data_IF_603420270717
#
_entry.id   IF_603420270717
#
_cell.length_a   1.000
_cell.length_b   1.000
_cell.length_c   1.000
_cell.angle_alpha   90.00
_cell.angle_beta   90.00
_cell.angle_gamma   90.00
#
_symmetry.space_group_name_H-M   'P 1'
#
loop_
_entity.id
_entity.type
_entity.pdbx_description
1 polymer ?
#
# COMPACT_ATOMS: atom_id res chain seq x y z
N UNK A 1 -26.85 -19.32 32.89
CA UNK A 1 -25.93 -19.18 32.34
C UNK A 1 -25.61 -18.52 30.86
N UNK A 2 -26.08 -17.82 30.26
CA UNK A 2 -26.05 -17.31 28.68
C UNK A 2 -25.52 -15.70 28.64
N UNK A 3 -25.33 -15.21 29.73
CA UNK A 3 -24.45 -13.68 29.21
C UNK A 3 -23.34 -13.78 28.97
N UNK A 4 -22.44 -15.11 29.29
CA UNK A 4 -20.92 -14.82 29.07
C UNK A 4 -20.63 -15.31 27.88
N UNK A 5 -21.29 -15.61 27.09
CA UNK A 5 -21.10 -16.43 25.76
C UNK A 5 -20.76 -15.25 24.78
N UNK A 6 -21.88 -14.00 24.91
CA UNK A 6 -22.20 -13.22 24.05
C UNK A 6 -20.86 -12.19 23.79
N UNK A 7 -19.82 -12.07 25.18
CA UNK A 7 -18.89 -11.25 25.55
C UNK A 7 -17.48 -11.92 24.85
N UNK A 8 -17.45 -13.16 24.42
CA UNK A 8 -16.59 -13.76 23.79
C UNK A 8 -16.62 -14.03 22.16
N UNK A 9 -18.12 -13.94 22.00
CA UNK A 9 -18.05 -13.18 20.33
C UNK A 9 -17.38 -11.78 20.26
N UNK A 10 -17.75 -11.24 20.55
CA UNK A 10 -17.04 -9.63 20.32
C UNK A 10 -15.78 -9.20 20.61
N UNK A 11 -15.33 -9.82 21.16
CA UNK A 11 -13.58 -10.43 21.24
C UNK A 11 -13.20 -10.80 19.97
N UNK A 12 -13.47 -11.23 19.39
CA UNK A 12 -13.03 -12.43 18.56
C UNK A 12 -13.07 -11.29 16.96
N UNK A 13 -13.97 -9.91 17.02
CA UNK A 13 -14.64 -9.02 15.67
C UNK A 13 -12.81 -7.90 15.86
N UNK A 14 -12.11 -7.92 16.93
CA UNK A 14 -11.33 -7.48 16.89
C UNK A 14 -9.82 -8.23 17.14
N UNK A 15 -9.51 -9.16 16.20
CA UNK A 15 -8.24 -9.85 15.59
C UNK A 15 -7.80 -8.80 15.07
N UNK A 16 -6.70 -7.96 15.34
CA UNK A 16 -5.85 -6.95 14.57
C UNK A 16 -5.47 -8.11 13.39
N UNK A 17 -5.77 -7.84 12.12
CA UNK A 17 -4.84 -8.19 10.85
C UNK A 17 -3.37 -8.29 11.49
N UNK A 18 -3.25 -9.25 11.53
CA UNK A 18 -1.42 -8.99 11.58
C UNK A 18 -0.73 -8.67 10.56
N UNK A 19 -0.92 -7.04 10.57
CA UNK A 19 0.36 -6.22 9.24
C UNK A 19 1.72 -6.62 9.41
N UNK A 20 1.98 -7.79 8.70
CA UNK A 20 3.34 -8.11 8.53
C UNK A 20 3.83 -6.84 8.15
N UNK A 21 4.53 -5.70 8.78
CA UNK A 21 5.97 -5.13 8.45
C UNK A 21 6.90 -5.80 8.92
N UNK A 22 7.57 -5.67 7.55
CA UNK A 22 8.48 -6.20 7.75
C UNK A 22 9.73 -5.17 6.88
N UNK A 23 10.95 -5.08 7.61
CA UNK A 23 12.21 -4.06 7.38
C UNK A 23 13.14 -5.33 6.29
N UNK A 24 13.35 -5.06 5.28
CA UNK A 24 14.11 -5.72 4.78
C UNK A 24 15.49 -5.08 4.20
N UNK A 25 17.04 -5.75 4.46
CA UNK A 25 18.30 -5.21 4.26
C UNK A 25 18.82 -6.00 2.72
N UNK A 26 19.27 -5.39 2.01
CA UNK A 26 20.34 -5.91 0.80
C UNK A 26 21.47 -5.09 0.70
N UNK A 27 22.71 -5.97 0.16
CA UNK A 27 23.56 -5.99 0.31
C UNK A 27 24.06 -6.12 -1.40
N UNK A 28 24.64 -5.46 -2.12
CA UNK A 28 25.95 -5.54 -3.60
C UNK A 28 26.55 -4.80 -3.60
N UNK A 29 28.13 -5.35 -3.15
CA UNK A 29 29.36 -4.57 -3.37
C UNK A 29 29.44 -3.13 -2.62
N UNK A 30 29.26 -2.14 -3.64
CA UNK A 30 28.72 -0.39 -3.11
C UNK A 30 27.76 -0.18 -3.23
N UNK A 31 26.93 -1.43 -3.12
CA UNK A 31 25.01 -0.53 -2.85
C UNK A 31 24.32 -1.08 -1.61
N UNK A 32 24.04 -0.64 -0.38
CA UNK A 32 23.41 -1.27 0.83
C UNK A 32 21.76 -0.12 0.58
N UNK A 33 20.57 -1.40 0.76
CA UNK A 33 19.94 -0.71 0.96
C UNK A 33 18.74 -1.43 2.28
N UNK A 34 18.23 -0.31 2.69
CA UNK A 34 17.13 -0.86 3.64
C UNK A 34 15.69 -0.20 3.07
N UNK A 35 14.91 -1.22 3.30
CA UNK A 35 13.32 -0.90 2.95
C UNK A 35 11.86 -1.65 3.96
N UNK A 36 11.07 -0.62 4.27
CA UNK A 36 9.90 -1.16 4.36
C UNK A 36 8.95 -1.40 3.66
N UNK A 37 8.07 -2.54 3.73
CA UNK A 37 7.15 -2.57 2.53
C UNK A 37 5.57 -2.75 3.48
N UNK A 38 4.61 -1.52 3.14
CA UNK A 38 3.39 -2.18 3.94
C UNK A 38 2.37 -2.37 2.83
N UNK A 39 1.61 -3.36 2.55
CA UNK A 39 0.58 -3.75 2.03
C UNK A 39 -0.61 -3.85 2.82
N UNK A 40 -1.79 -2.93 1.99
CA UNK A 40 -2.89 -2.66 2.68
C UNK A 40 -4.10 -3.45 1.72
N UNK A 41 -4.98 -4.25 2.39
CA UNK A 41 -5.35 -4.90 2.54
C UNK A 41 -7.16 -4.71 2.04
N UNK A 42 -7.75 -5.27 1.38
CA UNK A 42 -9.39 -4.67 0.71
C UNK A 42 -10.15 -5.44 1.96
N UNK A 43 -10.71 -4.70 2.67
CA UNK A 43 -12.01 -5.33 4.22
C UNK A 43 -12.58 -6.35 3.32
N UNK A 44 -12.78 -7.78 3.37
CA UNK A 44 -13.99 -8.54 3.11
C UNK A 44 -15.08 -8.51 3.52
N UNK A 45 -16.07 -7.55 2.99
CA UNK A 45 -17.63 -7.59 3.22
C UNK A 45 -17.73 -8.70 3.78
N UNK A 46 -18.82 -8.91 5.23
CA UNK A 46 -19.24 -9.92 5.70
C UNK A 46 -20.48 -10.85 4.61
N UNK A 47 -21.17 -10.00 3.56
CA UNK A 47 -21.40 -10.84 2.68
C UNK A 47 -21.15 -11.91 1.89
N UNK A 48 -19.69 -11.33 1.71
CA UNK A 48 -18.81 -12.41 1.14
C UNK A 48 -18.54 -13.76 1.59
N UNK A 49 -18.70 -13.90 2.94
CA UNK A 49 -18.32 -14.89 4.18
C UNK A 49 -19.46 -15.59 4.22
N UNK A 50 -21.05 -15.73 3.67
CA UNK A 50 -22.06 -16.47 4.28
C UNK A 50 -21.88 -17.75 2.80
N UNK A 51 -21.92 -18.69 3.77
CA UNK A 51 -22.06 -20.00 3.22
C UNK A 51 -23.64 -19.94 2.11
N UNK A 52 -23.41 -20.40 0.38
CA UNK A 52 -24.80 -20.73 0.21
C UNK A 52 -25.90 -21.01 1.06
N UNK A 53 -26.88 -20.58 1.16
CA UNK A 53 -28.20 -21.10 1.59
C UNK A 53 -28.26 -22.45 0.99
N UNK A 54 -28.46 -23.44 2.14
CA UNK A 54 -28.79 -24.91 2.35
C UNK A 54 -30.10 -25.09 1.25
N UNK A 55 -29.33 -25.35 -0.10
CA UNK A 55 -31.19 -26.03 -1.03
C UNK A 55 -30.05 -27.52 -0.63
N UNK A 56 -30.66 -27.91 -0.01
CA UNK A 56 -31.47 -29.50 0.63
C UNK A 56 -31.57 -29.89 -0.67
N UNK A 57 -29.98 -30.96 -1.44
CA UNK A 57 -30.07 -31.87 -2.12
C UNK A 57 -29.16 -32.16 -3.11
N UNK A 58 -27.92 -32.17 -2.70
CA UNK A 58 -26.71 -33.40 -3.26
C UNK A 58 -25.79 -33.51 -2.33
N UNK A 59 -24.89 -34.32 -1.66
CA UNK A 59 -23.92 -34.50 -1.28
C UNK A 59 -22.70 -34.11 -1.94
N UNK A 60 -22.22 -33.24 -1.98
CA UNK A 60 -20.72 -32.96 -3.07
C UNK A 60 -20.40 -32.17 -1.95
N UNK A 61 -18.98 -32.87 -1.09
CA UNK A 61 -18.29 -32.03 -0.89
C UNK A 61 -17.53 -30.83 -0.96
N UNK A 62 -18.15 -29.52 -0.94
CA UNK A 62 -17.33 -28.32 -1.41
C UNK A 62 -16.75 -28.10 -0.13
N UNK A 63 -15.38 -28.21 -0.64
CA UNK A 63 -13.97 -26.98 0.27
C UNK A 63 -14.75 -25.77 0.38
N UNK A 64 -15.08 -25.32 1.47
CA UNK A 64 -15.02 -23.54 1.86
C UNK A 64 -13.82 -23.18 1.39
N UNK A 65 -13.94 -22.44 0.35
CA UNK A 65 -12.75 -21.47 -0.35
C UNK A 65 -13.19 -20.14 0.51
N UNK A 66 -12.29 -19.87 1.61
CA UNK A 66 -12.24 -19.19 2.76
C UNK A 66 -11.75 -17.98 1.48
N UNK A 67 -12.55 -16.54 1.16
CA UNK A 67 -11.78 -16.09 0.60
C UNK A 67 -11.07 -15.08 1.07
N UNK A 68 -9.99 -14.80 0.14
CA UNK A 68 -8.86 -14.22 0.74
C UNK A 68 -8.96 -12.69 0.54
N UNK A 69 -8.62 -11.73 1.51
CA UNK A 69 -8.40 -10.60 1.34
C UNK A 69 -7.24 -10.14 -0.07
N UNK A 70 -7.72 -9.71 -0.74
CA UNK A 70 -7.41 -8.90 -2.15
C UNK A 70 -5.88 -7.77 -1.86
N UNK A 71 -4.82 -7.81 -1.97
CA UNK A 71 -3.94 -6.50 -2.11
C UNK A 71 -4.48 -5.48 -2.26
N UNK A 72 -4.85 -4.38 -1.72
CA UNK A 72 -5.43 -3.10 -2.75
C UNK A 72 -3.91 -2.04 -3.37
N UNK A 73 -3.07 -2.15 -2.36
CA UNK A 73 -1.24 -1.14 -2.89
C UNK A 73 -0.80 -1.86 -1.72
N UNK A 74 0.60 -1.26 -2.30
CA UNK A 74 1.64 -1.64 -0.91
C UNK A 74 2.31 -0.27 -1.23
N UNK A 75 3.01 0.23 -0.21
CA UNK A 75 3.74 1.31 0.37
C UNK A 75 4.76 1.22 0.70
N UNK A 76 5.83 1.58 0.09
CA UNK A 76 7.36 0.79 -0.26
C UNK A 76 7.98 2.86 0.66
N UNK A 77 8.84 2.12 2.01
CA UNK A 77 9.89 3.51 2.02
C UNK A 77 11.39 2.75 2.06
N UNK A 78 12.40 3.63 1.49
CA UNK A 78 13.78 3.13 0.64
C UNK A 78 14.54 3.67 1.22
N UNK A 79 15.69 3.24 1.92
CA UNK A 79 16.97 4.06 1.65
C UNK A 79 17.92 3.67 0.85
N UNK A 80 18.66 4.00 0.06
CA UNK A 80 20.18 3.27 -0.46
C UNK A 80 21.17 4.21 -0.58
N UNK A 81 22.15 3.61 0.18
CA UNK A 81 23.39 3.73 -0.15
C UNK A 81 24.39 3.35 -1.36
N UNK A 82 25.19 3.99 -1.94
CA UNK A 82 25.71 3.55 -3.37
C UNK A 82 26.58 4.51 -3.72
N UNK A 83 27.72 3.63 -4.42
CA UNK A 83 28.77 4.75 -4.35
C UNK A 83 28.82 5.58 -5.80
N UNK A 84 29.02 6.88 -5.84
CA UNK A 84 28.63 7.86 -7.11
C UNK A 84 29.63 7.46 -8.01
N UNK A 85 30.20 6.71 -8.72
CA UNK A 85 31.56 6.89 -9.81
C UNK A 85 32.14 8.09 -10.48
N UNK A 86 30.86 8.86 -10.36
CA UNK A 86 31.23 9.95 -11.39
C UNK A 86 31.19 11.28 -10.10
N UNK A 87 31.11 11.40 -8.52
CA UNK A 87 31.60 11.77 -7.92
C UNK A 87 32.57 11.73 -6.82
N UNK A 88 32.92 10.16 -7.07
CA UNK A 88 33.97 9.55 -5.93
C UNK A 88 33.73 9.50 -4.95
N UNK A 89 32.22 9.39 -4.06
CA UNK A 89 31.95 9.41 -3.06
C UNK A 89 30.69 8.57 -2.52
N UNK A 90 30.45 8.04 -1.32
CA UNK A 90 28.61 7.37 -1.20
C UNK A 90 27.85 8.44 -1.38
N UNK A 91 26.49 8.02 -2.07
CA UNK A 91 25.80 9.31 -2.27
C UNK A 91 24.50 8.45 -1.15
N UNK A 92 23.36 8.77 -0.85
CA UNK A 92 22.24 8.47 -0.36
C UNK A 92 20.93 8.84 -0.89
N UNK A 93 20.02 7.40 -1.38
CA UNK A 93 18.69 8.22 -1.85
C UNK A 93 17.51 7.55 -1.06
N UNK A 94 16.35 8.19 -0.66
CA UNK A 94 15.34 7.91 -0.28
C UNK A 94 14.06 8.24 -0.79
N UNK A 95 13.52 7.15 -0.95
CA UNK A 95 12.37 6.71 -2.05
C UNK A 95 11.04 6.71 -1.08
N UNK A 96 10.21 7.09 -1.32
CA UNK A 96 8.56 7.02 -1.04
C UNK A 96 7.62 6.10 -2.42
N UNK A 97 7.65 5.10 -2.28
CA UNK A 97 6.85 4.26 -3.74
C UNK A 97 5.29 3.87 -3.03
N UNK A 98 4.79 4.15 -4.06
CA UNK A 98 3.55 3.61 -4.00
C UNK A 98 2.72 2.09 -5.24
N UNK A 99 2.17 1.14 -5.22
CA UNK A 99 2.12 0.06 -5.67
C UNK A 99 0.36 0.00 -6.01
N UNK A 100 -0.13 -0.04 -7.10
CA UNK A 100 -1.83 -0.47 -7.08
C UNK A 100 -1.66 -1.91 -7.55
N UNK A 101 -2.36 -2.89 -6.79
CA UNK A 101 -2.45 -4.21 -6.77
C UNK A 101 -3.64 -4.69 -7.22
N UNK A 102 -5.26 -3.76 -6.90
CA UNK A 102 -6.14 -4.26 -7.13
C UNK A 102 -6.89 -4.11 -8.83
N UNK A 103 -7.45 -5.45 -9.41
CA UNK A 103 -8.51 -5.16 -10.58
C UNK A 103 -9.31 -4.68 -10.83
N UNK A 104 -10.31 -4.48 -8.92
CA UNK A 104 -11.56 -4.39 -8.95
C UNK A 104 -11.89 -2.92 -8.11
N UNK A 105 -10.58 -2.21 -7.62
CA UNK A 105 -10.81 -0.72 -7.01
C UNK A 105 -9.57 0.02 -8.26
N UNK A 106 -10.01 1.23 -9.04
CA UNK A 106 -9.16 1.43 -9.79
C UNK A 106 -8.57 2.77 -9.30
N UNK A 107 -7.70 2.25 -8.64
CA UNK A 107 -5.86 3.31 -8.20
C UNK A 107 -5.11 3.70 -9.18
N UNK A 108 -5.89 4.58 -10.28
CA UNK A 108 -4.81 4.98 -11.15
C UNK A 108 -4.09 5.92 -10.59
N UNK A 109 -2.59 5.70 -11.19
CA UNK A 109 -1.60 6.73 -10.69
C UNK A 109 -1.66 7.80 -11.84
N UNK A 110 -1.63 9.02 -11.71
CA UNK A 110 -1.58 9.85 -12.55
C UNK A 110 -0.37 10.86 -12.01
N UNK A 111 0.42 11.57 -13.07
CA UNK A 111 1.81 12.59 -12.77
C UNK A 111 0.62 13.92 -12.64
N UNK A 112 -0.42 13.72 -12.87
CA UNK A 112 -1.05 15.50 -13.00
C UNK A 112 -2.02 15.22 -11.19
N UNK A 113 -2.75 14.35 -11.12
CA UNK A 113 -3.15 14.02 -9.94
C UNK A 113 -2.24 12.66 -9.36
N UNK A 114 -1.06 12.70 -8.26
CA UNK A 114 -0.81 11.70 -7.53
C UNK A 114 -1.38 11.50 -6.34
N UNK A 115 -1.14 10.32 -5.63
CA UNK A 115 -1.18 10.25 -4.48
C UNK A 115 -1.26 10.92 -3.44
N UNK A 116 -1.91 11.45 -2.56
CA UNK A 116 -1.00 12.26 -1.51
C UNK A 116 -0.73 11.30 -0.08
N UNK A 117 -0.07 11.97 0.64
CA UNK A 117 0.48 11.32 2.43
C UNK A 117 -0.32 12.69 3.15
N UNK A 118 -1.20 12.36 3.63
CA UNK A 118 -1.84 13.51 4.50
C UNK A 118 -1.53 13.27 5.80
N UNK A 119 -1.47 13.83 7.25
CA UNK A 119 -1.15 13.76 8.67
C UNK A 119 -1.87 14.35 8.86
N UNK A 120 -2.79 14.10 10.09
CA UNK A 120 -3.13 15.10 11.24
C UNK A 120 -2.96 15.15 12.34
N UNK A 121 -2.56 16.52 13.01
CA UNK A 121 -1.85 16.67 14.55
C UNK A 121 -2.34 17.83 15.03
N UNK A 122 -2.81 17.49 16.20
CA UNK A 122 -3.74 18.88 17.33
C UNK A 122 -5.13 19.26 16.32
N UNK A 123 -5.70 18.42 15.77
CA UNK A 123 -6.98 18.23 14.62
C UNK A 123 -6.69 18.70 13.59
N UNK A 124 -5.46 19.26 13.29
CA UNK A 124 -5.08 20.06 11.94
C UNK A 124 -4.92 19.00 10.67
N UNK A 125 -5.63 18.77 9.51
CA UNK A 125 -4.42 17.97 8.69
C UNK A 125 -3.92 18.64 7.79
N UNK A 126 -3.07 17.52 7.10
CA UNK A 126 -1.73 18.48 6.54
C UNK A 126 -1.14 17.71 5.49
N UNK A 127 -0.99 18.18 4.02
CA UNK A 127 -0.39 17.08 2.98
C UNK A 127 0.91 17.37 3.60
N UNK A 128 1.31 16.03 3.75
CA UNK A 128 3.05 16.17 3.52
C UNK A 128 3.64 16.43 2.32
N UNK A 129 4.80 17.48 1.91
CA UNK A 129 5.26 18.17 0.83
C UNK A 129 6.11 17.19 0.08
N UNK A 130 5.59 16.13 -0.98
CA UNK A 130 6.56 15.13 -1.78
C UNK A 130 6.59 15.47 -2.99
N UNK A 131 8.17 15.91 -3.31
CA UNK A 131 8.43 16.27 -4.72
C UNK A 131 9.04 15.55 -5.59
N UNK A 132 9.32 15.63 -7.02
CA UNK A 132 9.87 15.11 -7.79
C UNK A 132 9.29 13.61 -8.22
N UNK A 133 8.45 13.44 -8.97
CA UNK A 133 7.52 12.16 -9.28
C UNK A 133 8.00 11.32 -10.34
N UNK A 134 8.34 10.03 -9.68
CA UNK A 134 8.97 9.34 -11.01
C UNK A 134 7.52 8.31 -11.44
N UNK A 135 7.09 8.65 -12.56
CA UNK A 135 5.86 7.62 -12.88
C UNK A 135 6.42 6.49 -14.03
N UNK A 136 6.64 5.11 -13.42
CA UNK A 136 6.90 4.44 -14.25
C UNK A 136 5.98 3.91 -15.11
N UNK A 137 4.76 3.79 -14.58
CA UNK A 137 3.91 2.78 -15.25
C UNK A 137 2.53 3.33 -14.47
N UNK A 138 1.23 2.54 -14.95
CA UNK A 138 0.00 3.64 -14.38
C UNK A 138 -0.42 2.48 -12.78
N UNK A 139 0.60 1.68 -12.34
CA UNK A 139 0.71 0.62 -11.13
C UNK A 139 1.87 0.96 -10.18
N UNK A 140 2.57 1.83 -10.72
CA UNK A 140 3.89 2.44 -9.49
C UNK A 140 4.47 3.81 -9.87
N UNK A 141 3.88 4.19 -8.69
CA UNK A 141 4.65 6.28 -8.72
C UNK A 141 5.68 6.04 -7.52
N UNK A 142 6.53 6.73 -7.52
CA UNK A 142 7.73 7.53 -6.60
C UNK A 142 7.47 8.56 -6.50
N UNK A 143 8.64 8.75 -5.25
CA UNK A 143 8.56 10.13 -4.96
C UNK A 143 10.23 10.09 -4.17
N UNK A 144 10.60 10.91 -4.39
CA UNK A 144 12.38 11.49 -4.00
C UNK A 144 11.89 12.18 -2.55
N UNK A 145 12.37 11.59 -1.93
CA UNK A 145 12.12 12.55 -0.49
C UNK A 145 13.12 12.46 -0.03
N UNK A 146 13.14 13.85 0.91
CA UNK A 146 14.27 14.24 1.96
C UNK A 146 14.25 12.83 3.60
N UNK A 147 15.14 12.84 4.14
CA UNK A 147 15.62 12.13 5.10
C UNK A 147 14.69 12.59 5.85
N UNK A 148 14.53 13.74 6.18
CA UNK A 148 13.85 14.88 7.41
C UNK A 148 11.92 15.13 7.18
N UNK A 149 11.67 14.56 5.52
CA UNK A 149 10.71 15.26 5.24
C UNK A 149 9.30 14.09 5.92
N UNK A 150 9.57 12.86 6.30
CA UNK A 150 8.42 12.44 6.97
C UNK A 150 8.60 12.31 8.61
N UNK A 151 9.03 13.64 9.43
CA UNK A 151 9.53 13.97 10.64
C UNK A 151 8.17 13.98 11.10
N UNK A 152 6.99 14.91 10.37
CA UNK A 152 5.67 15.54 11.00
C UNK A 152 5.01 13.77 10.92
N UNK A 153 4.85 12.69 10.23
CA UNK A 153 4.32 11.56 10.56
C UNK A 153 4.55 11.05 12.19
N UNK A 154 5.76 10.77 12.00
CA UNK A 154 6.05 10.37 13.44
C UNK A 154 5.76 11.02 14.73
N UNK A 155 4.99 11.93 14.70
CA UNK A 155 4.38 12.80 15.85
C UNK A 155 2.65 13.02 15.27
N UNK A 156 2.26 12.11 14.77
CA UNK A 156 0.65 12.71 14.11
C UNK A 156 -0.01 12.42 14.70
N UNK A 157 -1.09 12.39 14.96
CA UNK A 157 -2.25 11.29 15.39
C UNK A 157 -3.37 10.16 14.80
N UNK A 158 -2.64 10.59 13.27
CA UNK A 158 -3.30 10.16 12.32
C UNK A 158 -2.75 10.55 11.00
N UNK A 159 -2.37 9.19 9.96
CA UNK A 159 -1.45 9.19 9.04
C UNK A 159 -2.09 8.68 8.08
N UNK A 160 -2.52 9.01 6.81
CA UNK A 160 -3.23 9.08 5.48
C UNK A 160 -2.85 8.88 4.16
N UNK A 161 -3.03 7.82 3.20
CA UNK A 161 -2.79 8.07 1.85
C UNK A 161 -4.10 7.91 1.34
N UNK A 162 -3.98 9.11 0.47
CA UNK A 162 -5.59 9.52 0.09
C UNK A 162 -5.03 9.24 -1.73
N UNK A 163 -6.11 8.30 -2.14
CA UNK A 163 -6.11 8.54 -3.63
C UNK A 163 -7.01 8.99 -3.93
N UNK A 164 -6.45 9.58 -5.68
CA UNK A 164 -7.65 10.10 -6.35
C UNK A 164 -8.27 9.02 -7.11
N UNK A 165 -9.56 8.85 -7.27
CA UNK A 165 -10.56 8.11 -7.90
C UNK A 165 -11.11 8.65 -8.66
N UNK A 166 -11.13 8.56 -10.18
CA UNK A 166 -11.79 8.73 -11.42
C UNK A 166 -13.16 7.76 -11.26
N UNK A 167 -14.91 8.63 -11.52
CA UNK A 167 -15.76 7.79 -11.13
C UNK A 167 -16.58 8.30 -12.55
N UNK A 168 -16.15 8.87 -13.35
CA UNK A 168 -17.34 8.97 -14.35
C UNK A 168 -15.66 9.65 -15.23
N UNK A 169 -15.39 9.21 -16.72
CA UNK A 169 -14.49 9.50 -17.60
C UNK A 169 -13.32 8.55 -17.60
N UNK A 170 -13.36 7.00 -16.78
CA UNK A 170 -12.32 6.37 -17.17
C UNK A 170 -13.08 5.06 -17.84
N UNK A 171 -12.80 4.85 -19.47
CA UNK A 171 -13.60 3.60 -19.99
C UNK A 171 -12.08 2.71 -19.62
N UNK A 172 -13.25 2.18 -18.31
CA UNK A 172 -12.94 0.38 -18.42
C UNK A 172 -13.52 -0.09 -19.08
N UNK A 173 -12.41 -1.14 -20.08
CA UNK A 173 -13.22 -2.13 -20.94
C UNK A 173 -12.04 -3.56 -20.60
N UNK A 174 -13.56 -4.45 -20.40
CA UNK A 174 -13.42 -5.59 -20.21
C UNK A 174 -13.12 -6.41 -21.64
N UNK A 175 -12.13 -6.87 -21.87
CA UNK A 175 -11.62 -7.36 -22.90
C UNK A 175 -11.11 -8.90 -22.38
N UNK A 176 -12.24 -9.69 -23.57
CA UNK A 176 -12.08 -11.09 -23.16
C UNK A 176 -10.71 -11.69 -24.09
N UNK A 177 -9.55 -12.20 -23.17
CA UNK A 177 -8.64 -12.92 -24.03
C UNK A 177 -8.91 -14.03 -24.82
N UNK A 178 -8.69 -14.26 -25.94
CA UNK A 178 -9.51 -14.88 -27.05
C UNK A 178 -8.56 -16.27 -26.63
N UNK A 179 -7.76 -16.57 -26.23
CA UNK A 179 -6.84 -17.82 -25.88
C UNK A 179 -7.23 -18.02 -24.13
N UNK A 180 -7.74 -17.60 -23.38
CA UNK A 180 -7.76 -18.13 -22.14
C UNK A 180 -8.96 -18.07 -21.85
N UNK A 181 -10.26 -17.07 -22.66
CA UNK A 181 -11.25 -16.58 -22.43
C UNK A 181 -11.57 -15.91 -21.14
N UNK A 182 -11.06 -15.62 -20.60
CA UNK A 182 -10.28 -14.58 -19.08
C UNK A 182 -10.64 -12.96 -19.24
N UNK A 183 -11.39 -12.39 -18.77
CA UNK A 183 -11.68 -11.04 -19.06
C UNK A 183 -10.37 -10.44 -18.56
N UNK A 184 -10.09 -9.22 -19.16
CA UNK A 184 -8.63 -8.39 -18.96
C UNK A 184 -9.53 -7.23 -19.13
N UNK A 185 -9.04 -6.39 -17.75
CA UNK A 185 -9.45 -5.13 -17.79
C UNK A 185 -7.97 -4.06 -18.50
N UNK A 186 -8.76 -3.10 -19.07
CA UNK A 186 -8.10 -2.38 -19.88
C UNK A 186 -8.26 -1.14 -19.59
N UNK A 187 -7.29 -0.16 -18.58
CA UNK A 187 -7.64 1.22 -18.73
C UNK A 187 -6.94 1.96 -19.54
N UNK A 188 -7.46 2.42 -19.86
CA UNK A 188 -7.25 3.86 -21.11
C UNK A 188 -7.25 5.35 -20.39
N UNK A 189 -6.38 5.74 -20.47
CA UNK A 189 -6.25 7.44 -19.59
C UNK A 189 -7.03 7.73 -20.96
N UNK A 190 -8.05 8.57 -20.88
CA UNK A 190 -8.90 9.38 -21.55
C UNK A 190 -8.60 10.45 -20.72
N UNK A 191 -7.60 11.41 -21.64
CA UNK A 191 -7.39 13.07 -21.00
C UNK A 191 -8.55 13.57 -19.70
N UNK A 192 -7.94 13.92 -18.80
CA UNK A 192 -8.88 14.21 -17.81
C UNK A 192 -9.86 15.90 -18.64
N UNK A 193 -11.03 14.77 -19.59
CA UNK A 193 -12.01 16.18 -20.18
C UNK A 193 -13.19 16.62 -19.22
N UNK A 194 -13.84 17.57 -19.52
CA UNK A 194 -14.35 18.18 -18.76
C UNK A 194 -15.59 17.57 -17.79
N UNK A 195 -15.93 16.24 -18.60
CA UNK A 195 -17.18 15.34 -17.41
C UNK A 195 -16.35 14.62 -16.59
N UNK A 196 -14.99 14.38 -16.35
CA UNK A 196 -14.64 13.28 -15.27
C UNK A 196 -14.26 13.85 -13.79
N UNK A 197 -15.53 13.50 -12.76
CA UNK A 197 -15.49 13.43 -11.38
C UNK A 197 -14.08 12.35 -10.62
N UNK A 198 -13.73 14.01 -9.74
CA UNK A 198 -12.56 13.08 -9.20
C UNK A 198 -13.06 12.73 -7.38
N UNK A 199 -13.08 11.58 -6.89
CA UNK A 199 -13.35 11.51 -5.69
C UNK A 199 -11.77 11.29 -4.70
N UNK A 200 -11.77 11.35 -3.54
CA UNK A 200 -10.59 10.83 -2.62
C UNK A 200 -11.08 9.75 -1.77
N UNK A 201 -10.10 8.28 -2.16
CA UNK A 201 -10.42 7.62 -1.39
C UNK A 201 -9.03 7.68 -0.07
N UNK A 202 -9.77 7.28 1.35
CA UNK A 202 -8.63 7.33 1.84
C UNK A 202 -8.11 6.07 3.03
N UNK A 203 -7.13 5.81 3.08
CA UNK A 203 -6.69 4.85 3.69
C UNK A 203 -5.71 4.80 5.27
N UNK A 204 -6.40 4.38 6.31
CA UNK A 204 -5.35 5.24 7.22
C UNK A 204 -3.99 3.86 7.63
N UNK A 205 -3.31 4.80 7.51
CA UNK A 205 -1.78 3.67 8.05
C UNK A 205 -1.39 3.38 9.32
N UNK A 206 -1.43 2.48 9.78
CA UNK A 206 -0.88 1.99 11.34
C UNK A 206 0.65 2.65 12.08
N UNK A 207 0.39 3.25 13.25
CA UNK A 207 0.97 3.98 13.64
C UNK A 207 2.53 2.51 13.37
N UNK A 208 2.64 1.66 13.60
CA UNK A 208 3.36 0.93 14.11
C UNK A 208 4.35 0.95 12.16
N UNK A 209 3.40 1.15 10.98
CA UNK A 209 4.32 1.21 9.82
C UNK A 209 4.97 2.10 9.88
N UNK A 210 4.73 3.59 10.51
CA UNK A 210 5.21 4.86 10.27
C UNK A 210 6.63 4.81 11.01
N UNK A 211 6.40 4.17 12.55
CA UNK A 211 7.85 3.38 13.01
C UNK A 211 8.53 3.28 12.39
N UNK A 212 8.33 1.75 11.93
CA UNK A 212 9.25 1.46 10.84
C UNK A 212 9.77 2.37 9.89
N UNK A 213 9.28 3.50 9.20
CA UNK A 213 10.03 3.99 8.07
C UNK A 213 10.82 5.33 9.11
N UNK A 214 10.43 5.49 10.09
CA UNK A 214 11.53 6.18 10.64
C UNK A 214 12.95 4.99 10.62
N UNK A 215 12.96 3.74 10.95
CA UNK A 215 14.17 3.07 11.57
C UNK A 215 14.76 2.92 10.26
N UNK A 216 13.98 2.53 9.48
CA UNK A 216 14.44 2.74 7.53
C UNK A 216 15.18 3.85 7.68
N UNK A 217 14.91 5.10 7.38
CA UNK A 217 15.50 6.00 6.81
C UNK A 217 16.57 6.22 7.77
N UNK A 218 16.25 6.20 9.62
CA UNK A 218 17.26 6.34 10.17
C UNK A 218 18.91 5.27 10.07
N UNK A 219 18.71 4.10 9.28
CA UNK A 219 19.65 3.25 9.05
C UNK A 219 20.92 3.66 8.87
N UNK A 220 22.11 3.53 9.95
CA UNK A 220 23.20 3.32 9.55
C UNK A 220 23.64 2.30 8.47
N UNK A 221 23.59 2.60 7.08
CA UNK A 221 24.08 2.15 6.04
C UNK A 221 25.72 1.66 5.55
N UNK A 222 26.58 2.02 6.53
CA UNK A 222 27.83 2.09 6.49
C UNK A 222 28.41 0.61 6.01
N UNK A 223 29.23 0.27 5.38
CA UNK A 223 29.47 -1.18 4.98
C UNK A 223 30.46 -1.52 6.30
N UNK A 224 30.11 -2.81 6.77
CA UNK A 224 30.26 -3.77 7.67
C UNK A 224 29.39 -3.77 9.09
N UNK A 225 28.36 -2.92 9.27
CA UNK A 225 27.54 -2.80 10.47
C UNK A 225 26.32 -4.20 10.08
N UNK A 226 26.64 -5.30 10.28
CA UNK A 226 25.91 -6.89 10.38
C UNK A 226 25.54 -6.81 11.30
N UNK A 227 24.62 -6.81 12.01
CA UNK A 227 23.37 -7.68 12.17
C UNK A 227 22.50 -8.17 11.73
N UNK A 228 23.05 -9.46 10.97
CA UNK A 228 21.71 -10.68 10.73
C UNK A 228 20.97 -10.86 11.44
N UNK A 229 20.12 -10.39 11.71
CA UNK A 229 18.86 -10.74 13.15
C UNK A 229 17.88 -12.55 12.34
N UNK A 230 18.03 -12.55 11.20
CA UNK A 230 17.91 -13.70 10.97
C UNK A 230 18.53 -15.20 11.18
N UNK A 231 18.20 -15.13 12.77
CA UNK A 231 19.18 -16.73 12.76
C UNK A 231 17.59 -17.29 13.54
#
# INVERSE_FOLDING_TARGET
MKKTLLFLFFLLLFMPLTTHAEIRQTENGTVTARESAFTYLQPVSANDTQPPAENNNTANKKNSSTVKPENLFTVYVKTTRFYDRHKNHFRELDELSLTSHNQGTDLLFDKDLPPKIEYTKDGITQTLPLKKISYNNQYFISFKIKHDSLTPLYTADKVEIVFPVITNGSHIRHVKDKKTGKEKTFYSKQSLKEDSTVIEKRYTLPPEIINEWQQVLTADLAPGTIKDTLS
#
